data_IF_760492072910
#
_entry.id   IF_760492072910
#
_cell.length_a   1.000
_cell.length_b   1.000
_cell.length_c   1.000
_cell.angle_alpha   90.00
_cell.angle_beta   90.00
_cell.angle_gamma   90.00
#
_symmetry.space_group_name_H-M   'P 1'
#
loop_
_entity.id
_entity.type
_entity.pdbx_description
1 polymer ?
#
# COMPACT_ATOMS: atom_id res chain seq x y z
N UNK A 1 -14.29 -10.74 38.63
CA UNK A 1 -15.31 -9.91 37.24
C UNK A 1 -14.88 -8.50 37.44
N UNK A 2 -13.58 -7.96 37.80
CA UNK A 2 -13.22 -6.21 36.93
C UNK A 2 -11.79 -6.77 36.73
N UNK A 3 -11.21 -7.98 36.83
CA UNK A 3 -9.95 -7.99 35.91
C UNK A 3 -10.36 -9.11 34.77
N UNK A 4 -11.22 -9.07 34.61
CA UNK A 4 -11.74 -10.27 33.32
C UNK A 4 -12.02 -9.14 32.00
N UNK A 5 -13.03 -8.13 32.98
CA UNK A 5 -13.65 -7.06 31.71
C UNK A 5 -12.51 -6.07 31.59
N UNK A 6 -11.09 -6.11 31.69
CA UNK A 6 -10.17 -5.56 31.71
C UNK A 6 -9.28 -6.10 30.63
N UNK A 7 -9.54 -7.28 30.53
CA UNK A 7 -8.77 -8.36 29.36
C UNK A 7 -9.56 -8.18 28.08
N UNK A 8 -10.91 -8.25 28.51
CA UNK A 8 -11.77 -8.35 27.06
C UNK A 8 -11.44 -6.62 26.50
N UNK A 9 -11.67 -5.23 27.25
CA UNK A 9 -11.77 -4.35 26.71
C UNK A 9 -9.77 -3.85 25.75
N UNK A 10 -9.17 -4.77 26.35
CA UNK A 10 -7.88 -4.67 25.60
C UNK A 10 -7.24 -5.24 24.78
N UNK A 11 -8.06 -6.20 24.46
CA UNK A 11 -8.38 -7.09 22.86
C UNK A 11 -8.84 -6.43 22.09
N UNK A 12 -10.08 -5.89 22.34
CA UNK A 12 -10.93 -5.09 20.98
C UNK A 12 -10.44 -3.85 20.78
N UNK A 13 -9.15 -2.99 21.57
CA UNK A 13 -8.34 -1.98 21.29
C UNK A 13 -7.29 -1.95 20.31
N UNK A 14 -6.95 -3.66 19.95
CA UNK A 14 -5.70 -3.95 18.90
C UNK A 14 -6.02 -3.81 17.61
N UNK A 15 -5.63 -3.09 16.76
CA UNK A 15 -5.72 -3.05 15.48
C UNK A 15 -5.57 -3.97 14.53
N UNK A 16 -6.54 -5.18 13.93
CA UNK A 16 -6.35 -5.93 13.26
C UNK A 16 -6.13 -5.78 11.58
N UNK A 17 -5.02 -6.39 11.80
CA UNK A 17 -4.28 -6.59 10.49
C UNK A 17 -4.48 -7.71 9.46
N UNK A 18 -5.02 -7.10 8.64
CA UNK A 18 -5.93 -7.91 7.51
C UNK A 18 -4.86 -7.89 6.50
N UNK A 19 -4.28 -8.64 5.85
CA UNK A 19 -3.77 -8.53 4.49
C UNK A 19 -4.97 -8.55 3.63
N UNK A 20 -4.84 -7.42 2.57
CA UNK A 20 -5.36 -7.35 1.50
C UNK A 20 -5.15 -8.32 0.33
N UNK A 21 -6.38 -8.12 -0.48
CA UNK A 21 -6.31 -8.59 -1.86
C UNK A 21 -6.59 -7.98 -2.72
N UNK A 22 -5.68 -7.56 -4.07
CA UNK A 22 -5.72 -5.94 -4.86
C UNK A 22 -6.05 -6.62 -6.14
N UNK A 23 -7.27 -6.90 -6.96
CA UNK A 23 -7.57 -6.96 -7.93
C UNK A 23 -7.02 -6.26 -9.28
N UNK A 24 -6.03 -6.64 -10.15
CA UNK A 24 -4.52 -5.41 -10.64
C UNK A 24 -6.11 -4.89 -11.98
N UNK A 25 -6.01 -4.39 -12.09
CA UNK A 25 -7.18 -3.00 -12.79
C UNK A 25 -8.30 -3.38 -12.51
N UNK A 26 -8.76 -3.81 -11.32
CA UNK A 26 -10.04 -3.67 -10.75
C UNK A 26 -10.92 -4.52 -11.50
N UNK A 27 -12.23 -4.00 -11.81
CA UNK A 27 -13.18 -4.32 -12.77
C UNK A 27 -12.69 -4.63 -14.60
N UNK A 28 -11.33 -3.72 -15.11
CA UNK A 28 -11.32 -3.99 -16.35
C UNK A 28 -10.08 -5.14 -16.32
N UNK A 29 -9.26 -5.99 -14.91
CA UNK A 29 -8.53 -7.00 -14.85
C UNK A 29 -7.24 -6.75 -15.20
N UNK A 30 -6.34 -7.60 -15.98
CA UNK A 30 -5.18 -7.62 -16.68
C UNK A 30 -5.23 -7.90 -18.14
N UNK A 31 -5.31 -6.43 -18.76
CA UNK A 31 -5.72 -6.33 -20.10
C UNK A 31 -4.87 -5.14 -20.37
N UNK A 32 -5.01 -4.90 -22.08
CA UNK A 32 -4.26 -4.18 -22.72
C UNK A 32 -5.44 -2.87 -22.65
N UNK A 33 -4.51 -1.73 -22.41
CA UNK A 33 -4.90 -0.28 -22.69
C UNK A 33 -5.54 -0.18 -21.33
N UNK A 34 -5.71 -0.25 -20.18
CA UNK A 34 -5.22 -0.11 -18.52
C UNK A 34 -4.23 0.64 -18.15
N UNK A 35 -4.73 1.78 -17.43
CA UNK A 35 -3.49 2.45 -16.74
C UNK A 35 -3.19 2.40 -15.70
N UNK A 36 -2.04 0.95 -15.53
CA UNK A 36 -1.69 0.29 -14.35
C UNK A 36 -1.21 1.43 -13.60
N UNK A 37 -0.46 2.27 -14.06
CA UNK A 37 0.28 3.52 -12.92
C UNK A 37 -1.10 4.22 -12.18
N UNK A 38 -1.70 4.61 -12.95
CA UNK A 38 -3.34 5.35 -11.87
C UNK A 38 -3.84 4.23 -10.69
N UNK A 39 -3.62 2.99 -11.57
CA UNK A 39 -4.38 2.12 -10.51
C UNK A 39 -3.51 1.52 -9.44
N UNK A 40 -2.28 1.15 -9.47
CA UNK A 40 -1.30 1.32 -8.32
C UNK A 40 -1.18 2.45 -7.71
N UNK A 41 -1.16 3.94 -7.89
CA UNK A 41 -1.18 5.41 -7.06
C UNK A 41 -2.31 4.60 -6.35
N UNK A 42 -3.70 4.53 -6.82
CA UNK A 42 -4.81 4.71 -5.37
C UNK A 42 -4.79 3.91 -4.62
N UNK A 43 -3.88 2.77 -4.65
CA UNK A 43 -3.63 1.53 -3.82
C UNK A 43 -2.53 1.71 -2.94
N UNK A 44 -2.55 0.89 -1.86
CA UNK A 44 -1.33 0.72 -0.71
C UNK A 44 -0.82 -0.53 -0.55
N UNK A 45 0.31 -1.39 -0.69
CA UNK A 45 0.48 -2.79 -0.57
C UNK A 45 1.68 -2.88 0.39
N UNK A 46 1.21 -3.65 1.71
CA UNK A 46 1.96 -3.97 2.43
C UNK A 46 1.98 -5.55 2.37
N UNK A 47 3.42 -6.14 3.00
CA UNK A 47 3.72 -7.57 3.35
C UNK A 47 2.65 -8.37 3.94
N UNK A 48 2.51 -9.35 2.84
CA UNK A 48 1.35 -10.03 3.44
C UNK A 48 0.10 -10.17 2.60
N UNK A 49 0.09 -8.82 1.60
CA UNK A 49 -1.65 -8.33 0.58
C UNK A 49 -0.71 -9.42 -0.51
N UNK A 50 -1.89 -9.65 -1.09
CA UNK A 50 -2.41 -10.54 -2.83
C UNK A 50 -2.57 -9.71 -3.63
N UNK A 51 -1.34 -9.99 -4.75
CA UNK A 51 -2.37 -9.33 -5.88
C UNK A 51 -3.08 -10.42 -6.73
N UNK A 52 -4.25 -10.17 -7.48
CA UNK A 52 -4.76 -11.39 -8.04
C UNK A 52 -5.12 -10.54 -9.62
N UNK A 53 -4.26 -10.83 -10.58
CA UNK A 53 -4.40 -10.75 -12.16
C UNK A 53 -5.56 -11.77 -12.74
N UNK A 54 -6.55 -11.10 -12.86
CA UNK A 54 -7.44 -11.54 -13.79
C UNK A 54 -7.16 -11.51 -14.63
N UNK A 55 -7.45 -12.20 -16.08
CA UNK A 55 -7.28 -12.19 -17.19
C UNK A 55 -7.55 -12.92 -18.10
N UNK A 56 -8.24 -13.32 -19.50
CA UNK A 56 -8.38 -14.23 -20.47
C UNK A 56 -7.63 -14.05 -22.25
N UNK A 57 -7.55 -14.94 -22.69
CA UNK A 57 -7.48 -14.85 -24.16
C UNK A 57 -5.19 -15.05 -23.69
N UNK A 58 -4.63 -14.63 -24.47
CA UNK A 58 -3.15 -15.07 -24.67
C UNK A 58 -2.62 -13.54 -23.73
N UNK A 59 -2.44 -13.56 -22.72
CA UNK A 59 -2.03 -13.02 -21.72
C UNK A 59 -1.34 -13.67 -20.55
N UNK A 60 -0.25 -13.25 -19.94
CA UNK A 60 0.51 -13.85 -18.75
C UNK A 60 0.57 -13.01 -17.58
N UNK A 61 1.51 -13.36 -16.91
CA UNK A 61 2.07 -12.15 -15.70
C UNK A 61 3.73 -12.90 -15.50
N UNK A 62 4.51 -12.25 -15.69
CA UNK A 62 6.01 -12.63 -15.44
C UNK A 62 5.84 -11.36 -14.57
N UNK A 63 6.70 -11.93 -13.27
CA UNK A 63 7.66 -11.15 -12.10
C UNK A 63 8.91 -10.97 -12.59
N UNK A 64 9.32 -9.55 -13.07
CA UNK A 64 11.09 -9.19 -13.40
C UNK A 64 11.68 -8.58 -12.19
N UNK A 65 12.70 -8.31 -12.96
CA UNK A 65 13.63 -7.24 -12.74
C UNK A 65 13.17 -5.83 -12.89
N UNK A 66 13.83 -5.11 -12.19
CA UNK A 66 13.84 -3.27 -12.80
C UNK A 66 13.85 -3.13 -14.42
N UNK A 67 14.72 -3.85 -14.38
CA UNK A 67 15.80 -3.61 -16.28
C UNK A 67 14.75 -4.32 -16.84
N UNK A 68 14.38 -5.45 -16.57
CA UNK A 68 13.55 -5.97 -17.98
C UNK A 68 11.88 -5.49 -17.90
N UNK A 69 11.81 -5.19 -17.22
CA UNK A 69 10.73 -4.37 -17.00
C UNK A 69 10.22 -3.09 -18.12
N UNK A 70 11.63 -2.33 -17.53
CA UNK A 70 12.03 -1.18 -18.27
C UNK A 70 12.33 -1.50 -20.17
N UNK A 71 12.31 -2.56 -19.88
CA UNK A 71 13.26 -2.77 -21.38
C UNK A 71 12.35 -3.85 -21.94
N UNK A 72 11.13 -4.13 -21.19
CA UNK A 72 10.15 -4.76 -21.64
C UNK A 72 10.42 -6.59 -21.95
N UNK A 73 11.84 -7.17 -21.34
CA UNK A 73 11.98 -7.96 -21.53
C UNK A 73 11.59 -9.18 -21.17
N UNK A 74 10.90 -10.33 -21.65
CA UNK A 74 10.00 -11.76 -21.18
C UNK A 74 11.34 -12.52 -20.48
N UNK A 75 12.60 -11.87 -19.63
CA UNK A 75 13.01 -12.68 -18.47
C UNK A 75 12.26 -13.00 -17.18
N UNK A 76 11.56 -13.66 -16.94
CA UNK A 76 10.58 -13.89 -15.51
C UNK A 76 11.92 -14.28 -14.86
N UNK A 77 11.48 -13.88 -13.16
CA UNK A 77 12.35 -14.51 -12.11
C UNK A 77 10.71 -15.88 -12.03
N UNK A 78 9.47 -15.19 -12.09
CA UNK A 78 8.59 -16.37 -11.71
C UNK A 78 7.66 -16.17 -12.61
N UNK A 79 6.87 -17.03 -13.47
CA UNK A 79 5.63 -16.86 -14.21
C UNK A 79 4.76 -17.24 -13.72
N UNK A 80 3.11 -16.98 -14.28
CA UNK A 80 2.18 -17.25 -13.76
C UNK A 80 0.98 -17.10 -15.59
N UNK A 81 0.48 -18.38 -15.28
CA UNK A 81 -0.44 -18.19 -16.71
C UNK A 81 -1.72 -18.84 -16.75
N UNK A 82 -2.71 -19.05 -15.32
CA UNK A 82 -3.87 -19.70 -15.56
C UNK A 82 -4.96 -18.89 -15.92
N UNK A 83 -4.54 -17.34 -16.13
CA UNK A 83 -5.95 -16.36 -16.01
C UNK A 83 -6.49 -15.91 -15.08
N UNK A 84 -6.62 -16.70 -13.78
CA UNK A 84 -6.37 -15.93 -12.06
C UNK A 84 -5.72 -16.06 -11.19
N UNK A 85 -3.75 -15.47 -11.45
CA UNK A 85 -3.18 -15.80 -10.84
C UNK A 85 -2.69 -14.87 -9.61
N UNK A 86 -2.53 -15.43 -8.48
CA UNK A 86 -2.70 -14.94 -7.05
C UNK A 86 -0.83 -14.89 -6.69
N UNK A 87 -0.71 -14.29 -6.52
CA UNK A 87 1.19 -13.01 -6.06
C UNK A 87 0.94 -12.74 -4.36
N UNK A 88 1.34 -13.24 -3.39
CA UNK A 88 1.46 -12.90 -2.71
C UNK A 88 2.53 -11.85 -2.05
N UNK A 89 2.28 -10.43 -1.75
CA UNK A 89 3.68 -9.73 -1.68
C UNK A 89 4.27 -10.74 -0.27
N UNK A 90 5.39 -11.09 -0.09
CA UNK A 90 6.02 -11.95 0.83
C UNK A 90 7.16 -10.63 1.27
N UNK A 91 7.50 -10.14 0.52
CA UNK A 91 8.84 -8.93 0.93
C UNK A 91 8.27 -7.56 0.31
N UNK A 92 8.45 -6.69 0.99
CA UNK A 92 9.01 -5.10 1.33
C UNK A 92 9.67 -4.67 -0.30
N UNK A 93 9.56 -3.59 -0.58
CA UNK A 93 10.74 -3.44 -2.10
C UNK A 93 9.76 -3.26 -2.90
N UNK A 94 10.03 -3.27 -4.01
CA UNK A 94 9.81 -2.71 -5.43
C UNK A 94 9.37 -4.25 -6.04
N UNK A 95 7.86 -3.92 -6.50
CA UNK A 95 7.43 -5.70 -7.23
C UNK A 95 7.35 -5.04 -8.77
N UNK A 96 8.11 -5.64 -9.80
CA UNK A 96 7.95 -5.50 -11.40
C UNK A 96 7.29 -6.71 -12.00
N UNK A 97 6.35 -6.20 -12.82
CA UNK A 97 5.26 -7.93 -13.26
C UNK A 97 4.98 -7.14 -14.89
N UNK A 98 5.27 -7.82 -15.83
CA UNK A 98 5.02 -7.94 -17.25
C UNK A 98 3.96 -9.15 -17.89
N UNK A 99 2.78 -8.54 -18.93
CA UNK A 99 3.12 -9.40 -19.80
C UNK A 99 3.92 -10.01 -20.94
N UNK A 100 4.21 -10.83 -20.69
CA UNK A 100 5.13 -11.11 -21.93
C UNK A 100 4.86 -11.86 -22.82
N UNK A 101 3.88 -12.00 -23.25
CA UNK A 101 3.39 -11.61 -25.15
C UNK A 101 3.57 -10.71 -25.58
N UNK A 102 4.09 -10.98 -26.82
CA UNK A 102 4.70 -9.81 -27.72
C UNK A 102 3.93 -8.29 -27.94
N UNK A 103 4.69 -7.39 -27.80
CA UNK A 103 3.84 -6.37 -27.76
C UNK A 103 2.84 -5.48 -26.90
N UNK A 104 2.44 -6.69 -26.12
CA UNK A 104 1.54 -6.15 -24.91
C UNK A 104 2.47 -5.42 -23.60
N UNK A 105 3.41 -5.73 -23.47
CA UNK A 105 4.10 -4.78 -22.38
C UNK A 105 4.80 -3.27 -22.78
N UNK A 106 5.41 -3.56 -23.92
CA UNK A 106 5.62 -1.86 -24.73
C UNK A 106 4.20 -1.13 -24.84
N UNK A 107 3.15 -1.95 -25.20
CA UNK A 107 1.38 -1.41 -24.81
C UNK A 107 1.28 -0.94 -23.98
N UNK A 108 1.78 -0.71 -22.60
CA UNK A 108 1.58 -0.40 -21.22
C UNK A 108 0.98 -1.49 -20.47
N UNK A 109 0.89 -2.72 -20.74
CA UNK A 109 0.34 -3.77 -20.00
C UNK A 109 1.61 -4.24 -18.79
N UNK A 110 1.95 -3.72 -18.09
CA UNK A 110 2.87 -3.72 -17.39
C UNK A 110 2.27 -2.87 -15.89
N UNK A 111 3.05 -3.50 -14.57
CA UNK A 111 2.41 -3.21 -13.47
C UNK A 111 4.06 -3.45 -12.35
N UNK A 112 4.09 -1.59 -11.93
CA UNK A 112 5.01 -1.45 -11.04
C UNK A 112 4.12 -0.73 -9.90
N UNK A 113 4.87 -2.09 -8.31
CA UNK A 113 4.20 -1.57 -7.21
C UNK A 113 5.41 -1.01 -6.06
N UNK A 114 5.53 -0.72 -5.01
CA UNK A 114 6.26 -0.30 -4.08
C UNK A 114 5.75 -1.06 -2.97
N UNK A 115 6.06 -2.15 -2.11
CA UNK A 115 5.50 -2.91 -1.00
C UNK A 115 6.22 -2.24 0.43
N UNK A 116 5.88 -1.71 1.37
CA UNK A 116 5.84 -1.57 2.49
C UNK A 116 6.05 -2.58 3.61
N UNK A 117 7.27 -2.59 4.44
CA UNK A 117 7.24 -3.70 5.74
C UNK A 117 5.56 -3.58 6.08
N UNK A 118 5.42 -5.00 6.56
CA UNK A 118 4.12 -5.58 7.37
C UNK A 118 3.92 -4.28 8.94
N UNK A 119 3.64 -3.90 9.17
CA UNK A 119 3.71 -2.75 10.33
C UNK A 119 3.71 -4.24 11.74
N UNK A 120 4.57 -4.62 12.27
CA UNK A 120 4.27 -5.23 12.79
C UNK A 120 4.84 -4.69 14.55
N UNK A 121 3.38 -4.52 15.63
CA UNK A 121 4.08 -3.74 16.69
C UNK A 121 3.32 -2.29 17.21
N UNK A 122 2.33 -2.96 18.41
CA UNK A 122 1.70 -1.49 19.34
C UNK A 122 3.15 -0.84 19.73
N UNK A 123 3.28 0.56 19.52
CA UNK A 123 4.67 1.29 20.35
C UNK A 123 4.50 1.15 21.41
N UNK A 124 5.42 0.60 22.36
CA UNK A 124 5.03 0.38 23.42
C UNK A 124 6.09 2.48 23.98
N UNK A 125 5.46 3.13 24.32
CA UNK A 125 5.87 4.28 24.58
C UNK A 125 7.52 4.08 25.74
N UNK A 126 8.21 4.29 24.92
CA UNK A 126 9.70 4.87 25.63
C UNK A 126 9.79 6.02 26.63
N UNK A 127 9.99 5.46 28.13
CA UNK A 127 10.54 6.39 29.08
C UNK A 127 11.39 7.37 28.65
N UNK A 128 11.35 8.71 28.89
CA UNK A 128 12.29 9.63 28.76
C UNK A 128 13.24 9.48 28.98
N UNK A 129 14.47 9.47 28.24
CA UNK A 129 16.05 9.52 28.79
C UNK A 129 16.17 10.90 28.89
N UNK A 130 16.37 11.10 30.21
CA UNK A 130 17.58 12.03 31.10
C UNK A 130 18.62 11.87 30.84
N UNK A 131 18.99 12.63 29.90
CA UNK A 131 20.47 12.96 29.21
C UNK A 131 20.80 14.41 30.13
N UNK A 132 21.80 14.31 30.76
CA UNK A 132 22.79 15.06 31.49
C UNK A 132 23.53 16.31 30.36
N UNK A 133 23.13 17.34 29.91
CA UNK A 133 24.01 18.49 29.41
C UNK A 133 25.57 18.87 29.16
N UNK A 134 26.31 18.18 28.63
CA UNK A 134 27.49 18.18 28.25
C UNK A 134 27.52 20.08 27.82
N UNK A 135 28.47 21.04 28.44
CA UNK A 135 28.55 22.06 27.37
C UNK A 135 29.28 22.12 26.21
N UNK A 136 29.06 22.90 25.31
CA UNK A 136 29.28 22.83 23.74
C UNK A 136 30.31 23.77 23.74
N UNK A 137 31.39 23.64 23.29
CA UNK A 137 32.77 24.51 22.94
C UNK A 137 32.48 25.32 21.53
N UNK A 138 32.44 26.25 21.36
CA UNK A 138 31.96 27.20 19.92
C UNK A 138 33.07 26.68 18.81
N UNK A 139 32.72 26.59 17.96
CA UNK A 139 33.77 26.45 16.93
C UNK A 139 32.86 27.29 15.71
N UNK A 140 34.56 27.98 14.82
CA UNK A 140 33.98 29.47 14.57
C UNK A 140 32.84 29.67 12.90
N UNK A 141 32.86 30.65 13.17
CA UNK A 141 31.87 30.60 11.97
C UNK A 141 32.35 31.21 10.38
N UNK A 142 31.48 30.50 9.50
CA UNK A 142 32.38 30.15 8.11
C UNK A 142 30.54 31.17 7.46
N UNK A 143 30.98 32.09 6.62
CA UNK A 143 29.75 32.64 5.87
C UNK A 143 29.23 32.17 4.75
N UNK A 144 27.95 31.84 4.78
CA UNK A 144 27.26 31.29 3.42
C UNK A 144 27.30 32.29 2.37
N UNK A 145 27.52 31.61 1.13
CA UNK A 145 27.01 32.83 -0.12
C UNK A 145 25.10 32.88 -0.64
N UNK A 146 25.03 33.41 -1.31
CA UNK A 146 23.83 34.00 -1.63
C UNK A 146 22.75 33.00 -2.46
N UNK A 147 21.74 32.54 -2.28
CA UNK A 147 20.50 32.35 -3.10
C UNK A 147 20.40 33.06 -4.01
N UNK A 148 20.14 32.89 -5.46
CA UNK A 148 19.44 33.87 -6.44
C UNK A 148 18.21 32.74 -7.14
N UNK A 149 17.29 33.52 -6.52
CA UNK A 149 16.10 32.76 -6.61
C UNK A 149 15.51 33.59 -7.77
N UNK A 150 14.69 32.95 -8.64
CA UNK A 150 13.50 33.43 -10.17
C UNK A 150 12.58 32.67 -9.68
N UNK A 151 11.10 33.51 -9.90
CA UNK A 151 10.01 32.88 -9.38
C UNK A 151 9.50 33.17 -11.19
N UNK A 152 8.39 32.06 -11.19
CA UNK A 152 7.32 32.44 -12.31
C UNK A 152 6.16 32.06 -11.60
N UNK A 153 4.93 32.90 -12.92
CA UNK A 153 3.90 33.30 -12.20
C UNK A 153 2.84 32.40 -11.79
N UNK A 154 1.92 33.07 -11.57
CA UNK A 154 0.50 32.66 -11.39
C UNK A 154 -0.18 32.32 -12.91
N UNK A 155 -1.05 31.76 -12.75
CA UNK A 155 -2.49 31.46 -13.18
C UNK A 155 -3.24 30.62 -14.10
N UNK A 156 -4.68 30.54 -13.26
CA UNK A 156 -5.82 29.76 -13.91
C UNK A 156 -6.31 28.34 -14.18
N UNK A 157 -7.27 28.08 -12.55
CA UNK A 157 -8.09 26.87 -12.37
C UNK A 157 -8.95 26.69 -13.10
N UNK A 158 -8.99 25.45 -13.67
CA UNK A 158 -10.60 25.23 -14.10
C UNK A 158 -12.04 24.42 -13.01
N UNK A 159 -12.24 24.38 -13.16
CA UNK A 159 -13.21 23.96 -12.43
C UNK A 159 -14.06 22.60 -12.47
N UNK A 160 -14.49 21.51 -11.19
CA UNK A 160 -14.83 20.29 -10.93
C UNK A 160 -15.81 19.96 -11.38
N UNK A 161 -16.17 18.90 -11.91
CA UNK A 161 -17.11 18.45 -11.50
C UNK A 161 -17.66 17.17 -10.48
N UNK A 162 -18.70 17.26 -9.38
CA UNK A 162 -19.03 16.26 -8.49
C UNK A 162 -19.60 14.91 -9.06
N UNK A 163 -19.13 14.31 -8.47
CA UNK A 163 -19.32 12.77 -8.53
C UNK A 163 -19.90 11.66 -7.22
N UNK A 164 -20.72 11.91 -6.71
CA UNK A 164 -21.15 11.41 -5.32
C UNK A 164 -20.90 9.78 -5.48
N UNK A 165 -19.77 9.18 -4.74
CA UNK A 165 -19.80 7.92 -4.53
C UNK A 165 -20.45 8.10 -3.23
N UNK A 166 -21.78 7.26 -3.03
CA UNK A 166 -21.89 6.48 -1.62
C UNK A 166 -21.38 5.30 -1.46
N UNK A 167 -20.35 5.48 -0.86
CA UNK A 167 -19.35 4.24 0.11
C UNK A 167 -20.58 3.99 1.29
N UNK A 168 -20.87 3.05 1.24
CA UNK A 168 -21.78 1.89 2.29
C UNK A 168 -20.59 1.50 2.50
N UNK A 169 -19.03 2.01 3.86
CA UNK A 169 -18.60 1.37 4.34
C UNK A 169 -19.43 1.35 5.82
N UNK A 170 -19.87 -0.14 5.75
CA UNK A 170 -20.05 -0.95 6.97
C UNK A 170 -18.78 -1.26 7.46
N UNK A 171 -18.82 -0.41 8.79
CA UNK A 171 -17.41 -0.47 9.67
C UNK A 171 -17.76 -1.83 10.47
N UNK A 172 -16.75 -2.83 10.36
CA UNK A 172 -17.06 -4.39 10.50
C UNK A 172 -16.53 -4.26 12.21
N UNK A 173 -15.92 -2.80 12.88
CA UNK A 173 -15.63 -2.81 13.96
C UNK A 173 -16.85 -2.65 14.61
N UNK A 174 -17.97 -2.44 14.24
CA UNK A 174 -19.35 -2.13 15.11
C UNK A 174 -20.18 -3.41 15.25
N UNK A 175 -20.13 -4.55 14.27
CA UNK A 175 -20.50 -5.51 14.53
C UNK A 175 -19.55 -6.67 15.34
N UNK A 176 -18.04 -6.64 15.74
CA UNK A 176 -17.82 -7.28 16.64
C UNK A 176 -18.07 -6.30 18.59
N UNK A 177 -17.85 -5.36 18.69
CA UNK A 177 -17.85 -4.18 19.49
C UNK A 177 -19.92 -4.68 19.93
N UNK A 178 -20.61 -4.75 18.69
CA UNK A 178 -22.17 -4.64 19.29
C UNK A 178 -22.30 -6.34 20.06
N UNK A 179 -21.35 -7.62 19.28
CA UNK A 179 -21.88 -8.68 19.79
C UNK A 179 -21.13 -9.25 20.94
N UNK A 180 -20.00 -8.08 21.47
CA UNK A 180 -19.44 -8.09 22.63
C UNK A 180 -20.06 -7.31 24.24
N UNK A 181 -21.30 -6.29 23.59
CA UNK A 181 -21.73 -5.81 24.63
C UNK A 181 -23.14 -6.51 24.76
N UNK A 182 -23.66 -7.20 23.95
CA UNK A 182 -24.58 -8.41 23.82
C UNK A 182 -24.56 -9.27 24.33
N UNK A 183 -23.51 -10.05 24.36
CA UNK A 183 -22.73 -11.02 25.23
C UNK A 183 -22.45 -10.65 26.79
N UNK A 184 -21.61 -9.82 27.47
CA UNK A 184 -21.87 -8.92 28.27
C UNK A 184 -23.01 -8.59 29.21
N UNK A 185 -24.29 -8.48 28.29
CA UNK A 185 -25.30 -8.47 29.36
C UNK A 185 -26.36 -9.40 29.15
N UNK A 186 -25.64 -10.59 28.63
CA UNK A 186 -26.19 -11.78 28.53
C UNK A 186 -25.99 -12.84 30.02
N UNK A 187 -24.43 -12.34 30.76
CA UNK A 187 -23.63 -13.02 31.31
C UNK A 187 -23.07 -12.10 32.61
N UNK A 188 -24.23 -11.26 32.95
CA UNK A 188 -24.49 -10.27 33.88
C UNK A 188 -25.70 -10.26 34.19
#
# INVERSE_FOLDING_TARGET
MAMETGLLLLLVLAPAVYAADHTVGDSSGWSQGVDYTTWASSNTFTVGDTLTFSYSGLHGVDQVTKTNYDSCTAKALKSYNSGSDKVTLDQAGDWYFICPTTGHCDSGMKLAITVSAASSTPSTPSPPSTTPTTPSTPTPTTPSPPSTTPSPPSTTSPSTPTASAATILYNMNALVIGASVVLALLLG
#
